data_IF_402051176670
#
_entry.id   IF_402051176670
#
_cell.length_a   1.000
_cell.length_b   1.000
_cell.length_c   1.000
_cell.angle_alpha   90.00
_cell.angle_beta   90.00
_cell.angle_gamma   90.00
#
_symmetry.space_group_name_H-M   'P 1'
#
loop_
_entity.id
_entity.type
_entity.pdbx_description
1 polymer ?
#
# COMPACT_ATOMS: atom_id res chain seq x y z
N UNK A 1 10.85 -27.80 -0.63
CA UNK A 1 9.38 -27.10 -0.91
C UNK A 1 9.75 -25.52 -0.87
N UNK A 2 10.35 -25.31 -1.26
CA UNK A 2 10.75 -23.36 -1.47
C UNK A 2 8.88 -22.95 -0.60
N UNK A 3 9.01 -22.80 0.38
CA UNK A 3 7.97 -21.80 0.69
C UNK A 3 8.35 -20.68 0.82
N UNK A 4 8.28 -19.87 0.05
CA UNK A 4 7.88 -18.51 -0.05
C UNK A 4 7.42 -17.82 0.88
N UNK A 5 8.27 -17.38 1.31
CA UNK A 5 8.02 -17.03 3.31
C UNK A 5 6.83 -15.84 3.43
N UNK A 6 6.53 -15.23 2.04
CA UNK A 6 5.04 -14.47 2.39
C UNK A 6 4.07 -14.75 2.56
N UNK A 7 3.81 -16.03 1.46
CA UNK A 7 2.64 -17.08 1.87
C UNK A 7 2.15 -17.76 2.93
N UNK A 8 3.78 -18.08 3.78
CA UNK A 8 3.10 -18.41 4.88
C UNK A 8 2.37 -17.04 6.32
N UNK A 9 2.93 -15.72 5.73
CA UNK A 9 2.51 -15.02 6.73
C UNK A 9 0.94 -14.74 6.32
N UNK A 10 0.64 -14.99 5.08
CA UNK A 10 -0.81 -14.54 4.96
C UNK A 10 -1.64 -15.67 5.29
N UNK A 11 -1.86 -16.79 5.01
CA UNK A 11 -2.25 -18.37 5.53
C UNK A 11 -2.44 -18.12 6.98
N UNK A 12 -1.05 -17.89 7.81
CA UNK A 12 -1.02 -18.05 9.51
C UNK A 12 -1.92 -16.76 9.41
N UNK A 13 -2.31 -15.34 9.10
CA UNK A 13 -3.04 -14.37 9.50
C UNK A 13 -4.61 -14.78 8.83
N UNK A 14 -4.96 -15.35 8.29
CA UNK A 14 -6.41 -16.08 7.66
C UNK A 14 -7.11 -16.71 8.58
N UNK A 15 -5.96 -17.62 9.17
CA UNK A 15 -6.62 -18.56 10.01
C UNK A 15 -6.33 -17.74 11.57
N UNK A 16 -5.56 -17.33 11.73
CA UNK A 16 -5.65 -16.24 13.18
C UNK A 16 -6.95 -15.44 13.15
N UNK A 17 -7.49 -14.65 11.93
CA UNK A 17 -8.68 -13.90 12.03
C UNK A 17 -9.66 -14.61 11.43
N UNK A 18 -10.54 -16.14 11.38
CA UNK A 18 -10.90 -17.16 11.26
C UNK A 18 -10.82 -17.78 12.34
N UNK A 19 -10.41 -17.79 13.33
CA UNK A 19 -9.90 -18.57 14.36
C UNK A 19 -9.86 -20.36 13.89
N UNK A 20 -9.51 -20.36 13.31
CA UNK A 20 -8.69 -21.84 12.37
C UNK A 20 -7.47 -22.74 13.20
N UNK A 21 -7.86 -23.70 13.37
CA UNK A 21 -6.47 -23.82 13.86
C UNK A 21 -5.32 -23.48 13.25
N UNK A 22 -4.29 -23.42 13.36
CA UNK A 22 -3.03 -23.40 12.56
C UNK A 22 -2.32 -24.49 12.63
N UNK A 23 -2.08 -25.16 11.30
CA UNK A 23 -1.41 -26.11 11.15
C UNK A 23 -0.04 -25.95 12.08
N UNK A 24 0.61 -26.85 13.07
CA UNK A 24 1.05 -27.25 13.95
C UNK A 24 1.44 -26.46 15.27
N UNK A 25 -0.22 -26.18 15.48
CA UNK A 25 -0.58 -25.47 16.74
C UNK A 25 -1.01 -26.89 17.12
N UNK A 26 -1.77 -27.85 16.80
CA UNK A 26 -1.80 -29.02 17.79
C UNK A 26 -0.71 -30.18 17.92
N UNK A 27 0.80 -30.28 17.22
CA UNK A 27 1.75 -30.59 17.71
C UNK A 27 3.04 -30.15 18.61
N UNK A 28 2.73 -28.88 18.60
CA UNK A 28 3.11 -27.63 19.87
C UNK A 28 4.59 -27.31 18.72
N UNK A 29 4.33 -27.37 17.03
CA UNK A 29 5.92 -27.15 16.11
C UNK A 29 5.49 -25.69 15.85
N UNK A 30 4.54 -25.04 16.15
CA UNK A 30 3.52 -23.36 15.86
C UNK A 30 3.25 -22.91 17.58
N UNK A 31 3.70 -22.25 18.31
CA UNK A 31 3.65 -21.51 19.54
C UNK A 31 3.40 -20.16 19.04
N UNK A 32 2.87 -19.30 20.30
CA UNK A 32 1.98 -18.09 19.36
C UNK A 32 3.46 -16.75 19.61
N UNK A 33 4.43 -17.32 20.25
CA UNK A 33 5.67 -16.37 20.45
C UNK A 33 6.33 -16.32 18.63
N UNK A 34 6.43 -17.35 17.97
CA UNK A 34 6.62 -17.99 16.71
C UNK A 34 6.08 -17.34 16.01
N UNK A 35 4.72 -16.97 16.20
CA UNK A 35 3.33 -16.53 15.18
C UNK A 35 3.50 -15.14 15.61
N UNK A 36 4.03 -14.61 16.30
CA UNK A 36 4.03 -12.95 16.60
C UNK A 36 5.29 -12.42 16.22
N UNK A 37 6.22 -13.34 16.37
CA UNK A 37 7.93 -13.20 15.71
C UNK A 37 7.80 -13.10 14.49
N UNK A 38 7.05 -14.17 13.60
CA UNK A 38 6.34 -14.12 11.86
C UNK A 38 5.63 -12.75 11.83
N UNK A 39 4.97 -12.65 12.37
CA UNK A 39 3.98 -11.11 11.93
C UNK A 39 4.58 -9.92 11.61
N UNK A 40 5.74 -10.01 13.08
CA UNK A 40 6.69 -8.62 13.23
C UNK A 40 7.61 -8.67 12.16
N UNK A 41 8.49 -9.80 11.34
CA UNK A 41 9.54 -10.00 11.08
C UNK A 41 8.63 -9.15 9.52
N UNK A 42 7.61 -9.45 9.28
CA UNK A 42 6.76 -8.95 7.97
C UNK A 42 6.77 -7.44 7.92
N UNK A 43 5.79 -7.38 8.85
CA UNK A 43 5.72 -5.62 9.19
C UNK A 43 6.79 -4.80 9.09
N UNK A 44 7.90 -5.00 9.71
CA UNK A 44 8.89 -4.54 9.83
C UNK A 44 9.81 -4.47 8.35
N UNK A 45 9.93 -6.09 7.42
CA UNK A 45 10.26 -5.43 6.24
C UNK A 45 9.48 -4.60 5.53
N UNK A 46 7.91 -4.92 5.01
CA UNK A 46 7.08 -4.18 4.47
C UNK A 46 7.13 -2.79 4.81
N UNK A 47 7.29 -2.10 6.46
CA UNK A 47 7.46 -0.54 6.53
C UNK A 47 8.67 -0.17 5.83
N UNK A 48 10.04 -0.83 6.46
CA UNK A 48 11.43 0.02 5.39
C UNK A 48 10.42 0.04 4.39
N UNK A 49 10.35 -1.24 3.15
CA UNK A 49 10.30 -0.77 1.76
C UNK A 49 9.20 0.22 1.85
N UNK A 50 8.25 0.36 2.41
CA UNK A 50 7.07 1.38 2.34
C UNK A 50 7.56 2.49 2.48
N UNK A 51 8.36 2.95 3.68
CA UNK A 51 9.08 3.78 4.16
C UNK A 51 10.22 4.36 3.83
N UNK A 52 10.89 3.54 2.76
CA UNK A 52 12.22 4.06 2.42
C UNK A 52 12.21 5.28 1.26
N UNK A 53 13.11 5.83 1.34
CA UNK A 53 13.47 7.68 0.65
C UNK A 53 12.20 7.86 0.55
N UNK A 54 11.98 8.55 1.44
CA UNK A 54 10.46 9.85 1.81
C UNK A 54 9.31 8.67 0.91
N UNK A 55 9.16 7.34 1.32
CA UNK A 55 8.40 6.89 0.60
C UNK A 55 8.04 6.93 -0.97
N UNK A 56 9.16 6.68 -1.49
CA UNK A 56 9.39 6.92 -3.07
C UNK A 56 8.53 6.03 -3.75
N UNK A 57 8.64 4.00 -3.13
CA UNK A 57 8.22 3.21 -3.47
C UNK A 57 6.65 3.48 -3.48
N UNK A 58 6.36 3.87 -2.31
CA UNK A 58 4.74 4.00 -2.12
C UNK A 58 4.08 5.32 -3.38
N UNK A 59 4.60 6.40 -3.63
CA UNK A 59 3.95 7.21 -3.76
C UNK A 59 4.28 6.88 -5.44
N UNK A 60 5.24 6.10 -6.07
CA UNK A 60 4.88 5.48 -7.44
C UNK A 60 4.00 4.40 -7.54
N UNK A 61 4.29 3.56 -6.77
CA UNK A 61 3.44 2.56 -6.76
C UNK A 61 1.71 2.95 -6.68
N UNK A 62 1.04 3.62 -5.66
CA UNK A 62 0.16 4.19 -5.22
C UNK A 62 -0.18 5.47 -6.41
N UNK A 63 0.46 5.86 -7.56
CA UNK A 63 0.34 7.30 -8.38
C UNK A 63 -0.74 7.29 -9.10
N UNK A 64 -1.23 6.63 -9.76
CA UNK A 64 -2.13 6.24 -10.11
C UNK A 64 -3.53 6.44 -9.67
N UNK A 65 -3.66 5.74 -8.33
CA UNK A 65 -5.05 5.27 -7.53
C UNK A 65 -5.09 6.65 -6.84
N UNK A 66 -4.02 7.41 -6.48
CA UNK A 66 -4.17 8.76 -6.11
C UNK A 66 -4.47 9.91 -7.37
N UNK A 67 -4.13 9.80 -8.01
CA UNK A 67 -4.70 10.14 -9.35
C UNK A 67 -6.32 10.27 -9.64
N UNK A 68 -6.60 8.96 -9.28
CA UNK A 68 -7.82 8.94 -9.88
C UNK A 68 -8.74 9.63 -8.50
N UNK A 69 -8.93 9.58 -7.26
CA UNK A 69 -9.38 9.83 -5.89
C UNK A 69 -9.01 11.78 -6.20
N UNK A 70 -7.85 12.13 -7.01
CA UNK A 70 -7.93 13.75 -6.42
C UNK A 70 -8.67 13.76 -7.95
N UNK A 71 -8.89 13.61 -8.84
CA UNK A 71 -9.47 14.05 -10.06
C UNK A 71 -11.17 14.14 -9.76
N UNK A 72 -11.46 12.86 -9.44
CA UNK A 72 -13.28 12.81 -8.26
C UNK A 72 -13.51 13.93 -7.50
N UNK A 73 -11.66 14.65 -6.54
CA UNK A 73 -12.22 15.36 -5.94
C UNK A 73 -12.45 16.36 -6.25
N UNK A 74 -11.09 16.86 -7.49
CA UNK A 74 -11.56 18.09 -8.60
C UNK A 74 -13.09 18.47 -8.92
N UNK A 75 -13.57 17.46 -9.16
CA UNK A 75 -14.93 16.92 -10.10
C UNK A 75 -16.07 18.01 -8.83
N UNK A 76 -15.66 17.18 -7.73
CA UNK A 76 -16.85 17.58 -6.48
C UNK A 76 -16.48 19.70 -6.31
N UNK A 77 -15.40 19.43 -6.15
CA UNK A 77 -14.81 20.90 -6.09
C UNK A 77 -14.91 22.55 -7.03
N UNK A 78 -15.01 22.04 -7.93
CA UNK A 78 -14.88 23.04 -9.13
C UNK A 78 -16.37 22.88 -9.39
N UNK A 79 -16.65 24.09 -10.33
CA UNK A 79 -18.37 23.75 -11.67
C UNK A 79 -18.44 22.73 -11.99
N UNK A 80 -18.73 21.50 -12.00
CA UNK A 80 -18.82 20.59 -12.96
C UNK A 80 -20.02 19.72 -12.55
N UNK A 81 -20.83 19.86 -13.64
CA UNK A 81 -21.80 19.04 -13.60
C UNK A 81 -22.25 17.80 -13.02
N UNK A 82 -21.01 17.07 -13.14
CA UNK A 82 -21.00 15.61 -12.65
C UNK A 82 -19.84 15.82 -11.11
N UNK A 83 -20.68 15.50 -10.04
CA UNK A 83 -20.28 15.96 -8.76
C UNK A 83 -20.71 14.15 -7.86
N UNK A 84 -19.60 13.23 -7.93
CA UNK A 84 -19.85 12.17 -7.45
C UNK A 84 -20.06 12.46 -5.99
N UNK A 85 -20.87 11.67 -5.21
CA UNK A 85 -21.64 11.91 -4.09
C UNK A 85 -20.39 10.70 -3.21
N UNK A 86 -20.25 9.78 -4.06
CA UNK A 86 -19.58 8.29 -3.15
C UNK A 86 -18.79 7.49 -4.02
N UNK A 87 -17.47 6.95 -4.17
CA UNK A 87 -16.83 6.36 -4.78
C UNK A 87 -16.31 5.76 -4.20
N UNK A 88 -16.26 4.12 -4.25
CA UNK A 88 -15.72 2.57 -3.39
C UNK A 88 -14.58 1.91 -4.45
N UNK A 89 -13.38 2.18 -3.43
CA UNK A 89 -12.16 0.83 -4.56
C UNK A 89 -11.80 -0.11 -3.81
N UNK A 90 -11.94 -1.12 -4.39
CA UNK A 90 -11.60 -2.15 -3.80
C UNK A 90 -9.85 -2.60 -4.19
N UNK A 91 -9.26 -2.64 -2.80
CA UNK A 91 -7.87 -2.84 -2.89
C UNK A 91 -7.24 -3.92 -1.86
N UNK A 92 -5.81 -3.94 -1.70
CA UNK A 92 -5.18 -4.77 -1.14
C UNK A 92 -4.45 -4.25 0.24
N UNK A 93 -3.86 -5.25 1.11
CA UNK A 93 -3.13 -4.70 1.93
C UNK A 93 -2.04 -3.85 1.47
N UNK A 94 -1.69 -4.47 0.10
CA UNK A 94 -0.81 -4.20 -0.90
C UNK A 94 -1.08 -2.35 -1.70
N UNK A 95 -2.16 -2.39 -1.16
CA UNK A 95 -2.72 -0.73 -1.42
C UNK A 95 -2.84 -0.01 -0.46
N UNK A 96 -3.03 -0.41 0.80
CA UNK A 96 -3.74 0.30 2.16
C UNK A 96 -2.01 0.89 2.59
N UNK A 97 -1.85 0.25 2.78
CA UNK A 97 -0.47 0.30 3.59
C UNK A 97 0.83 1.35 2.62
N UNK A 98 0.90 1.15 1.29
CA UNK A 98 1.46 2.16 0.92
C UNK A 98 0.69 3.75 0.67
N UNK A 99 -0.11 3.38 0.64
CA UNK A 99 -1.11 4.97 0.71
C UNK A 99 -1.17 5.95 2.36
N UNK A 100 -1.15 4.78 3.04
CA UNK A 100 -0.91 5.27 4.55
C UNK A 100 1.00 5.61 4.32
N UNK A 101 1.79 5.18 4.01
CA UNK A 101 3.21 5.56 3.56
C UNK A 101 3.59 6.44 3.14
N UNK A 102 2.28 6.83 2.04
CA UNK A 102 2.72 7.90 1.01
C UNK A 102 2.14 9.18 1.26
N UNK A 103 0.97 8.89 2.32
CA UNK A 103 0.25 10.25 2.53
C UNK A 103 0.23 10.58 4.37
N UNK A 104 0.25 9.85 4.86
CA UNK A 104 0.23 9.72 6.94
C UNK A 104 1.29 8.85 7.64
N UNK A 105 2.72 8.86 6.96
CA UNK A 105 4.01 8.48 7.49
C UNK A 105 3.86 8.53 8.91
N UNK A 106 3.73 9.56 9.54
CA UNK A 106 3.45 10.06 11.32
C UNK A 106 2.40 9.27 11.60
N UNK A 107 1.80 8.88 10.91
CA UNK A 107 0.47 8.24 11.60
C UNK A 107 0.01 6.69 11.41
N UNK A 108 1.31 6.18 10.52
CA UNK A 108 1.45 4.74 10.41
C UNK A 108 2.44 3.86 10.86
N UNK A 109 2.04 3.46 12.21
CA UNK A 109 2.69 2.64 13.11
C UNK A 109 3.78 1.11 12.24
N UNK A 110 3.60 1.22 10.94
CA UNK A 110 4.30 0.14 10.45
C UNK A 110 3.29 -0.86 10.52
N UNK A 111 2.09 -0.96 10.85
CA UNK A 111 1.72 -2.95 11.46
C UNK A 111 1.42 -2.82 9.94
N UNK A 112 0.95 -4.50 9.70
CA UNK A 112 0.20 -4.93 8.62
C UNK A 112 -1.54 -4.91 8.59
N UNK A 113 -2.09 -3.98 7.32
CA UNK A 113 -3.22 -3.77 7.64
C UNK A 113 -4.15 -4.94 7.32
N UNK A 114 -4.81 -4.75 8.63
CA UNK A 114 -5.86 -6.01 9.19
C UNK A 114 -6.67 -6.18 7.69
N UNK A 115 -7.45 -7.01 8.01
CA UNK A 115 -8.78 -8.10 6.74
C UNK A 115 -9.35 -6.62 7.04
N UNK A 116 -10.17 -6.84 5.88
CA UNK A 116 -11.26 -5.77 5.72
C UNK A 116 -11.18 -4.33 6.61
N UNK A 117 -9.18 -3.79 6.07
CA UNK A 117 -8.90 -2.73 6.07
C UNK A 117 -9.88 -1.70 5.75
N UNK A 118 -10.07 -0.17 5.68
CA UNK A 118 -10.43 0.69 5.24
C UNK A 118 -9.80 1.93 5.31
N UNK A 119 -9.84 2.42 4.56
CA UNK A 119 -9.14 4.06 4.49
C UNK A 119 -10.29 5.13 3.73
N UNK A 120 -10.72 5.59 4.50
CA UNK A 120 -11.78 6.87 4.34
C UNK A 120 -11.06 8.21 3.53
N UNK A 121 -11.91 8.91 2.41
CA UNK A 121 -11.84 10.42 2.57
C UNK A 121 -12.87 10.95 2.12
N UNK A 122 -12.98 11.81 3.36
CA UNK A 122 -14.05 12.55 3.39
C UNK A 122 -13.88 14.18 3.13
N UNK A 123 -14.92 14.76 2.29
CA UNK A 123 -14.92 15.70 1.78
C UNK A 123 -16.21 16.91 2.45
N UNK A 124 -15.61 17.97 3.25
CA UNK A 124 -16.67 18.71 3.49
C UNK A 124 -16.67 20.59 2.77
N UNK A 125 -17.30 21.04 2.85
CA UNK A 125 -17.53 22.63 2.70
C UNK A 125 -18.02 23.55 3.39
N UNK A 126 -17.71 24.81 3.97
CA UNK A 126 -18.30 25.53 4.15
C UNK A 126 -19.39 26.10 3.72
N UNK A 127 -20.32 26.08 4.45
CA UNK A 127 -21.42 26.71 3.27
C UNK A 127 -21.48 28.44 3.61
N UNK A 128 -20.72 28.82 5.04
CA UNK A 128 -20.55 30.34 5.58
C UNK A 128 -19.38 31.24 4.57
N UNK A 129 -18.52 30.59 3.72
CA UNK A 129 -17.36 30.88 2.76
C UNK A 129 -18.00 30.80 1.22
N UNK A 130 -17.62 31.71 0.64
CA UNK A 130 -18.58 31.79 -1.03
C UNK A 130 -17.91 31.16 -1.59
N UNK A 131 -18.27 30.33 -2.93
CA UNK A 131 -18.34 29.06 -3.61
C UNK A 131 -17.55 29.34 -3.98
N UNK A 132 -17.32 30.52 -4.70
CA UNK A 132 -15.94 30.11 -5.77
C UNK A 132 -14.22 30.02 -4.61
N UNK A 133 -14.43 30.29 -3.32
CA UNK A 133 -13.40 30.84 -2.46
C UNK A 133 -12.94 29.09 -2.09
N UNK A 134 -11.29 28.63 -2.88
CA UNK A 134 -10.87 27.14 -2.86
C UNK A 134 -10.54 26.90 -1.25
N UNK A 135 -10.71 28.20 -0.35
CA UNK A 135 -10.37 27.96 1.45
C UNK A 135 -11.56 27.01 2.02
N UNK A 136 -12.68 27.02 0.93
CA UNK A 136 -14.25 26.41 1.59
C UNK A 136 -14.17 25.23 1.85
N UNK A 137 -12.93 24.41 0.85
CA UNK A 137 -13.64 22.91 1.19
C UNK A 137 -12.28 22.06 2.06
N UNK A 138 -12.88 21.54 3.14
CA UNK A 138 -11.95 20.41 3.95
C UNK A 138 -11.48 19.15 3.33
N UNK A 139 -10.68 18.70 4.27
CA UNK A 139 -10.90 16.70 3.84
C UNK A 139 -10.37 16.29 5.57
N UNK A 140 -10.90 15.13 5.78
CA UNK A 140 -10.49 14.30 6.73
C UNK A 140 -10.11 13.05 6.62
N UNK A 141 -8.56 12.30 6.59
CA UNK A 141 -8.65 10.71 6.68
C UNK A 141 -9.01 9.88 7.64
N UNK A 142 -9.63 9.45 6.93
CA UNK A 142 -9.64 8.10 8.42
C UNK A 142 -9.37 6.57 8.14
N UNK A 143 -8.81 5.65 8.91
CA UNK A 143 -8.44 4.86 8.75
C UNK A 143 -8.64 3.79 9.52
N UNK A 144 -9.59 2.55 9.59
CA UNK A 144 -10.27 1.62 10.56
C UNK A 144 -10.84 2.55 11.57
N UNK A 145 -11.63 3.64 11.51
CA UNK A 145 -12.28 4.21 12.14
C UNK A 145 -11.85 5.46 13.29
N UNK A 146 -10.56 5.62 12.89
CA UNK A 146 -9.41 6.74 13.58
C UNK A 146 -9.03 7.60 12.63
N UNK A 147 -9.43 8.84 12.51
CA UNK A 147 -9.01 10.00 11.94
C UNK A 147 -7.43 10.29 11.96
N UNK A 148 -7.25 10.33 10.57
CA UNK A 148 -5.48 10.44 10.86
C UNK A 148 -5.23 12.20 10.64
N UNK A 149 -4.00 12.73 11.62
CA UNK A 149 -3.73 14.26 11.36
C UNK A 149 -2.42 14.08 10.25
N UNK A 150 -2.81 14.85 9.04
CA UNK A 150 -1.34 14.54 7.88
C UNK A 150 -0.43 15.93 7.78
N UNK A 151 0.75 15.97 8.60
CA UNK A 151 1.80 16.87 8.26
C UNK A 151 0.95 18.09 7.84
N UNK A 152 0.80 18.96 8.58
CA UNK A 152 0.22 20.42 8.21
C UNK A 152 -0.88 21.04 8.40
N UNK A 153 -1.66 20.19 9.07
CA UNK A 153 -2.91 20.24 9.68
C UNK A 153 -2.31 19.87 10.74
N UNK A 154 -3.66 21.09 11.42
CA UNK A 154 -3.53 22.05 13.05
C UNK A 154 -4.57 20.49 13.58
N UNK A 155 -6.06 20.14 12.80
CA UNK A 155 -6.67 19.26 13.50
C UNK A 155 -7.39 18.11 12.22
N UNK A 156 -7.77 17.29 12.61
CA UNK A 156 -8.39 16.31 11.99
C UNK A 156 -9.16 16.38 10.55
N UNK A 157 -10.31 17.44 10.95
CA UNK A 157 -10.74 18.42 9.70
C UNK A 157 -9.34 19.58 9.25
N UNK A 158 -8.93 19.06 7.55
CA UNK A 158 -7.64 20.04 7.55
C UNK A 158 -7.83 20.59 6.31
N UNK A 159 -7.46 21.31 5.65
CA UNK A 159 -7.68 22.47 4.19
C UNK A 159 -7.39 21.46 3.50
N UNK A 160 -8.18 21.48 2.60
CA UNK A 160 -8.40 20.69 1.46
C UNK A 160 -6.75 20.86 0.48
N UNK A 161 -5.91 22.49 0.36
CA UNK A 161 -4.65 22.26 -0.01
C UNK A 161 -4.11 21.51 0.75
N UNK A 162 -3.78 20.84 1.83
CA UNK A 162 -3.11 20.37 2.53
C UNK A 162 -3.36 19.01 1.89
N UNK A 163 -3.88 18.29 1.61
CA UNK A 163 -4.29 16.69 1.05
C UNK A 163 -3.50 17.36 -0.70
N UNK A 164 -3.94 18.49 -1.37
CA UNK A 164 -3.27 18.57 -2.57
C UNK A 164 -1.59 18.41 -2.90
N UNK A 165 -1.01 19.16 -1.55
CA UNK A 165 0.25 18.97 -1.64
C UNK A 165 0.80 17.23 -1.24
N UNK A 166 -0.08 17.01 -0.27
CA UNK A 166 0.85 15.35 0.08
C UNK A 166 0.29 14.53 -1.30
N UNK A 167 -0.33 15.30 -1.72
CA UNK A 167 -0.89 14.19 -2.63
C UNK A 167 -0.45 14.37 -4.57
N UNK A 168 0.80 15.85 -4.32
CA UNK A 168 1.56 16.01 -5.84
C UNK A 168 2.26 15.55 -6.28
N UNK A 169 2.63 13.82 -5.35
CA UNK A 169 3.20 12.92 -6.43
C UNK A 169 2.81 12.32 -7.52
N UNK A 170 1.32 12.50 -7.61
CA UNK A 170 0.54 12.01 -8.28
C UNK A 170 0.79 12.49 -9.87
N UNK A 171 1.18 13.48 -10.16
CA UNK A 171 1.47 14.15 -11.32
C UNK A 171 3.01 13.96 -11.87
N UNK A 172 4.03 13.80 -10.84
CA UNK A 172 5.20 13.20 -11.16
C UNK A 172 5.81 11.89 -11.30
N UNK A 173 4.60 10.89 -10.62
CA UNK A 173 4.72 9.75 -11.24
C UNK A 173 3.98 8.92 -12.36
N UNK A 174 5.09 9.77 -13.47
CA UNK A 174 4.56 9.39 -14.81
C UNK A 174 5.98 8.33 -14.93
N UNK A 175 4.71 6.81 -14.70
CA UNK A 175 5.47 5.49 -15.22
C UNK A 175 5.55 5.26 -16.91
N UNK A 176 5.50 6.45 -17.81
CA UNK A 176 6.19 6.52 -19.09
C UNK A 176 7.30 6.84 -19.30
N UNK A 177 7.86 7.57 -18.49
CA UNK A 177 9.36 7.76 -18.49
C UNK A 177 10.61 6.52 -18.46
N UNK A 178 10.76 6.50 -19.96
CA UNK A 178 11.66 5.55 -20.82
C UNK A 178 11.16 4.03 -21.14
N UNK A 179 9.90 3.84 -21.85
CA UNK A 179 10.29 2.55 -22.62
C UNK A 179 10.35 2.84 -23.86
N UNK A 180 11.10 3.92 -24.07
CA UNK A 180 11.76 4.77 -25.29
C UNK A 180 13.22 4.80 -24.96
N UNK A 181 13.95 4.55 -24.19
CA UNK A 181 15.44 5.07 -24.06
C UNK A 181 16.78 4.02 -23.92
N UNK A 182 15.65 2.60 -23.32
CA UNK A 182 17.22 1.43 -22.94
C UNK A 182 16.99 0.96 -24.58
N UNK A 183 17.94 1.12 -25.06
CA UNK A 183 18.73 -0.12 -26.51
C UNK A 183 18.53 -1.27 -26.05
N UNK A 184 17.44 -2.14 -26.02
CA UNK A 184 18.39 -3.56 -25.95
C UNK A 184 19.38 -3.96 -26.06
N UNK A 185 20.30 -3.47 -26.33
CA UNK A 185 21.67 -3.77 -26.33
C UNK A 185 22.47 -3.86 -25.25
N UNK A 186 22.20 -3.34 -24.30
CA UNK A 186 23.10 -2.49 -23.07
C UNK A 186 22.80 -3.45 -21.97
N UNK A 187 22.11 -4.40 -21.87
CA UNK A 187 22.16 -5.21 -20.91
C UNK A 187 23.41 -6.55 -20.99
N UNK A 188 24.48 -6.80 -19.91
CA UNK A 188 24.93 -7.57 -20.05
C UNK A 188 24.39 -8.68 -19.95
N UNK A 189 24.36 -9.40 -20.85
CA UNK A 189 23.93 -10.83 -20.43
C UNK A 189 25.10 -11.46 -20.35
N UNK A 190 25.26 -11.68 -19.51
CA UNK A 190 26.46 -12.58 -18.91
C UNK A 190 25.74 -13.58 -18.87
N UNK A 191 26.38 -14.63 -19.70
CA UNK A 191 26.00 -15.71 -19.89
C UNK A 191 25.83 -16.98 -18.25
N UNK A 192 24.48 -16.85 -17.65
CA UNK A 192 24.80 -17.58 -16.30
C UNK A 192 24.67 -18.80 -17.29
N UNK A 193 25.79 -19.86 -17.12
CA UNK A 193 25.77 -20.94 -17.78
C UNK A 193 24.96 -21.78 -16.89
N UNK A 194 24.14 -22.11 -17.74
CA UNK A 194 23.31 -23.40 -16.98
C UNK A 194 24.04 -24.68 -17.09
N UNK A 195 24.25 -24.87 -15.82
CA UNK A 195 25.22 -26.99 -16.31
C UNK A 195 24.25 -27.22 -17.28
N UNK A 196 25.25 -27.79 -18.64
CA UNK A 196 24.33 -29.00 -19.23
C UNK A 196 23.83 -30.23 -18.48
N UNK A 197 22.42 -30.66 -18.57
CA UNK A 197 21.79 -31.97 -18.23
C UNK A 197 22.73 -32.53 -19.24
N UNK A 198 23.43 -33.42 -18.77
CA UNK A 198 24.00 -34.82 -19.71
C UNK A 198 23.25 -35.50 -18.28
N UNK A 199 22.25 -36.67 -18.94
CA UNK A 199 21.82 -37.37 -18.81
C UNK A 199 22.70 -38.71 -18.11
N UNK A 200 22.54 -39.15 -17.12
CA UNK A 200 23.21 -40.96 -16.53
C UNK A 200 24.08 -40.70 -15.51
N UNK A 201 23.33 -40.85 -14.01
CA UNK A 201 23.21 -42.36 -14.08
C UNK A 201 21.97 -42.28 -12.63
N UNK A 202 21.14 -42.92 -13.03
CA UNK A 202 20.27 -43.90 -11.76
C UNK A 202 21.12 -44.73 -11.29
N UNK A 203 21.40 -44.35 -9.68
CA UNK A 203 21.39 -45.08 -8.73
C UNK A 203 20.76 -44.93 -7.40
N UNK A 204 20.01 -46.87 -7.97
CA UNK A 204 19.02 -46.77 -6.70
C UNK A 204 19.79 -47.01 -5.66
N UNK A 205 18.98 -46.42 -4.90
CA UNK A 205 19.25 -46.49 -2.82
C UNK A 205 18.43 -47.25 -1.97
N UNK A 206 17.85 -48.30 -2.66
CA UNK A 206 16.83 -49.18 -1.26
C UNK A 206 18.03 -49.03 -0.37
N UNK A 207 17.40 -49.10 0.95
CA UNK A 207 17.89 -49.43 2.31
C UNK A 207 17.24 -48.30 2.99
#
# INVERSE_FOLDING_TARGET
>A
VDLDQGYLHDCLMTSLCTGRPVPGEQDGSLDQALVDDIDKFYEQKEFIKLTWNDAKFSKVSMANLTGDIMQRIDLVTSPSPQRPKFALYSGHDSTVMPLLAALAPEEWDGAWAPYASLLVFELYSDPAIFTDSPYRYYFRLVYNGKALQLEGCHTELCSLSVLRQHTAFWKEADCQEDAATIPSSSLPVDKITTPSADSADVQDFRE
#
